data_IF_777769119064
#
_entry.id   IF_777769119064
#
_cell.length_a   1.000
_cell.length_b   1.000
_cell.length_c   1.000
_cell.angle_alpha   90.00
_cell.angle_beta   90.00
_cell.angle_gamma   90.00
#
_symmetry.space_group_name_H-M   'P 1'
#
loop_
_entity.id
_entity.type
_entity.pdbx_description
1 polymer ?
#
# COMPACT_ATOMS: atom_id res chain seq x y z
N UNK A 1 6.01 21.40 -7.38
CA UNK A 1 6.06 20.55 -8.42
C UNK A 1 6.09 18.74 -7.99
N UNK A 2 6.32 17.81 -6.70
CA UNK A 2 6.27 16.85 -6.21
C UNK A 2 4.65 16.44 -6.98
N UNK A 3 3.75 17.56 -6.26
CA UNK A 3 2.20 17.46 -6.40
C UNK A 3 1.32 17.87 -7.95
N UNK A 4 2.27 18.43 -8.50
CA UNK A 4 2.11 18.99 -10.00
C UNK A 4 2.41 18.14 -10.75
N UNK A 5 3.44 17.41 -10.83
CA UNK A 5 3.98 16.87 -11.74
C UNK A 5 4.72 15.44 -10.77
N UNK A 6 4.08 14.57 -10.39
CA UNK A 6 4.35 13.50 -9.71
C UNK A 6 5.35 12.53 -10.50
N UNK A 7 4.62 12.08 -11.80
CA UNK A 7 5.40 11.47 -12.77
C UNK A 7 6.79 11.87 -12.90
N UNK A 8 7.64 13.02 -12.66
CA UNK A 8 8.61 13.72 -13.46
C UNK A 8 9.55 12.71 -12.51
N UNK A 9 8.89 12.26 -11.29
CA UNK A 9 10.10 11.67 -10.25
C UNK A 9 10.04 10.09 -9.97
N UNK A 10 11.40 9.72 -10.66
CA UNK A 10 11.60 8.67 -10.46
C UNK A 10 12.17 8.20 -8.89
N UNK A 11 13.12 9.05 -8.12
CA UNK A 11 13.84 8.43 -6.97
C UNK A 11 13.39 9.93 -6.15
N UNK A 12 13.53 10.24 -5.10
CA UNK A 12 13.11 11.51 -4.34
C UNK A 12 14.02 10.99 -2.91
N UNK A 13 14.96 11.78 -2.83
CA UNK A 13 16.10 12.10 -1.55
C UNK A 13 15.43 13.14 -0.59
N UNK A 14 14.87 12.82 0.45
CA UNK A 14 14.74 13.99 1.42
C UNK A 14 15.20 13.18 3.42
N UNK A 15 15.68 14.37 3.85
CA UNK A 15 15.58 14.12 5.24
C UNK A 15 14.28 13.42 5.60
N UNK A 16 14.70 12.94 7.32
CA UNK A 16 13.19 12.23 7.87
C UNK A 16 11.85 12.86 7.64
N UNK A 17 12.01 13.88 8.19
CA UNK A 17 11.02 15.40 8.43
C UNK A 17 9.90 15.48 6.96
N UNK A 18 11.17 16.07 6.37
CA UNK A 18 10.16 16.48 4.77
C UNK A 18 10.27 14.86 4.31
N UNK A 19 10.70 13.69 4.58
CA UNK A 19 10.48 12.18 3.77
C UNK A 19 8.92 11.73 4.01
N UNK A 20 8.90 11.76 5.18
CA UNK A 20 7.11 11.66 5.79
C UNK A 20 6.84 12.58 5.88
N UNK A 21 6.67 14.00 5.03
CA UNK A 21 5.39 14.49 4.75
C UNK A 21 5.16 14.53 3.53
N UNK A 22 6.14 14.01 2.77
CA UNK A 22 6.53 13.83 1.32
C UNK A 22 5.60 12.93 0.72
N UNK A 23 5.93 12.06 1.42
CA UNK A 23 5.81 10.13 1.44
C UNK A 23 3.85 10.42 1.83
N UNK A 24 3.06 11.14 2.96
CA UNK A 24 1.83 11.43 3.13
C UNK A 24 1.07 11.71 2.05
N UNK A 25 1.70 13.25 1.41
CA UNK A 25 1.05 13.51 -0.07
C UNK A 25 1.45 12.70 -0.83
N UNK A 26 2.58 11.91 -0.97
CA UNK A 26 2.11 11.45 -2.28
C UNK A 26 1.07 9.99 -1.69
N UNK A 27 1.12 9.36 -0.79
CA UNK A 27 0.15 8.58 -0.74
C UNK A 27 -1.70 8.89 -1.26
N UNK A 28 -1.72 10.57 -0.89
CA UNK A 28 -3.20 11.20 -1.54
C UNK A 28 -3.09 11.26 -2.72
N UNK A 29 -2.09 11.54 -3.66
CA UNK A 29 -1.54 11.92 -4.83
C UNK A 29 -1.83 10.21 -5.30
N UNK A 30 -1.76 9.29 -4.94
CA UNK A 30 -1.98 7.97 -5.21
C UNK A 30 -3.68 7.27 -5.20
N UNK A 31 -4.39 8.16 -4.52
CA UNK A 31 -5.65 7.50 -4.14
C UNK A 31 -6.18 7.79 -2.41
N UNK A 32 -5.31 7.30 -1.82
CA UNK A 32 -5.48 7.04 -0.41
C UNK A 32 -4.19 6.10 -0.05
N UNK A 33 -4.36 6.38 1.57
CA UNK A 33 -3.51 5.96 2.36
C UNK A 33 -3.66 4.47 2.23
N UNK A 34 -4.63 3.91 2.58
CA UNK A 34 -4.74 2.99 2.49
C UNK A 34 -4.56 2.06 0.85
N UNK A 35 -3.71 2.72 0.36
CA UNK A 35 -3.03 2.12 -0.92
C UNK A 35 -1.36 2.29 -0.57
N UNK A 36 -1.17 3.16 0.38
CA UNK A 36 0.50 3.26 0.90
C UNK A 36 1.15 2.32 1.38
N UNK A 37 1.71 1.50 0.95
CA UNK A 37 2.63 0.32 0.89
C UNK A 37 4.01 0.78 1.32
N UNK A 38 4.41 0.70 2.17
CA UNK A 38 6.23 0.57 2.46
C UNK A 38 6.99 -0.28 3.19
N UNK A 39 8.41 0.04 3.23
CA UNK A 39 9.46 -0.77 3.73
C UNK A 39 10.72 -0.03 3.77
N UNK A 40 11.02 -0.28 4.99
CA UNK A 40 12.71 -0.08 5.21
C UNK A 40 13.47 -1.14 5.06
N UNK A 41 14.30 -1.32 3.96
CA UNK A 41 14.89 -2.67 3.24
C UNK A 41 16.67 -2.12 3.50
N UNK A 42 16.88 -2.94 3.64
CA UNK A 42 18.89 -3.05 3.59
C UNK A 42 19.20 -3.94 2.73
N UNK A 43 19.18 -3.53 1.05
CA UNK A 43 19.23 -4.12 -0.03
C UNK A 43 20.48 -5.21 -0.07
N UNK A 44 21.92 -4.82 1.06
CA UNK A 44 22.72 -6.33 1.32
C UNK A 44 22.27 -6.97 1.59
N UNK A 45 20.83 -7.26 2.17
CA UNK A 45 20.51 -8.29 2.63
C UNK A 45 21.63 -9.00 4.15
N UNK A 46 22.64 -7.95 4.69
CA UNK A 46 23.36 -8.30 5.73
C UNK A 46 22.48 -7.61 7.38
N UNK A 47 21.72 -6.48 7.18
CA UNK A 47 20.77 -6.89 8.39
C UNK A 47 19.46 -7.28 8.13
N UNK A 48 18.25 -7.17 9.17
CA UNK A 48 16.84 -7.16 9.23
C UNK A 48 16.78 -5.91 8.11
N UNK A 49 15.42 -6.84 7.02
CA UNK A 49 14.35 -5.36 6.21
C UNK A 49 13.25 -5.21 7.26
N UNK A 50 12.78 -4.30 7.03
CA UNK A 50 10.91 -4.00 8.17
C UNK A 50 10.07 -3.91 6.48
N UNK A 51 9.04 -4.47 7.00
CA UNK A 51 7.36 -4.05 6.28
C UNK A 51 6.45 -3.50 6.88
N UNK A 52 5.92 -2.25 6.32
CA UNK A 52 5.24 -2.11 6.99
C UNK A 52 4.40 -0.58 6.48
N UNK A 53 2.80 -1.04 6.24
CA UNK A 53 2.41 0.25 5.69
C UNK A 53 2.39 1.79 5.82
N UNK A 54 2.49 2.98 5.74
CA UNK A 54 2.47 3.77 5.88
C UNK A 54 1.54 5.02 6.34
N UNK A 55 0.47 4.08 6.53
CA UNK A 55 -0.75 4.32 7.60
C UNK A 55 -0.72 4.16 9.11
N UNK A 56 -0.88 4.89 10.01
CA UNK A 56 -0.57 4.51 11.51
C UNK A 56 -1.78 3.33 11.93
N UNK A 57 -2.07 3.35 13.03
CA UNK A 57 -3.27 2.41 13.64
C UNK A 57 -4.82 2.92 13.79
N UNK A 58 -5.33 4.05 13.16
CA UNK A 58 -6.54 4.35 13.24
C UNK A 58 -7.49 4.54 14.18
N UNK A 59 -7.13 5.14 15.46
CA UNK A 59 -7.84 4.30 16.51
C UNK A 59 -9.49 4.22 16.69
N UNK A 60 -9.30 5.85 16.00
CA UNK A 60 -11.13 5.62 15.62
C UNK A 60 -11.76 5.04 14.96
N UNK A 61 -11.02 3.98 14.07
CA UNK A 61 -11.90 3.35 13.32
C UNK A 61 -11.47 1.84 13.78
N UNK A 62 -10.68 1.74 14.88
CA UNK A 62 -10.50 0.29 15.14
C UNK A 62 -11.93 -0.74 15.24
N UNK A 63 -11.53 -1.91 14.96
CA UNK A 63 -12.92 -2.95 15.15
C UNK A 63 -13.82 -2.59 14.55
N UNK A 64 -13.96 -1.63 14.00
CA UNK A 64 -15.20 -1.38 12.73
C UNK A 64 -15.31 -2.01 11.22
N UNK A 65 -14.82 -2.71 11.11
CA UNK A 65 -14.11 -3.05 9.65
C UNK A 65 -13.75 -1.99 8.69
N UNK A 66 -13.36 -1.45 8.89
CA UNK A 66 -13.76 -0.05 7.95
C UNK A 66 -12.10 0.39 7.07
N UNK A 67 -11.16 -0.10 7.94
CA UNK A 67 -9.97 -0.04 7.56
C UNK A 67 -9.89 -0.93 5.97
N UNK A 68 -8.88 0.12 4.88
CA UNK A 68 -8.21 -0.72 3.54
C UNK A 68 -7.52 -1.92 3.76
N UNK A 69 -7.50 -2.49 3.66
CA UNK A 69 -6.25 -4.07 3.81
C UNK A 69 -5.55 -3.87 2.50
N UNK A 70 -5.35 -3.02 1.61
CA UNK A 70 -4.61 -3.08 0.24
C UNK A 70 -3.04 -2.76 0.26
N UNK A 71 -3.15 -1.31 1.29
CA UNK A 71 -1.95 -0.94 1.90
C UNK A 71 -1.47 -1.58 2.81
N UNK A 72 -1.26 -2.85 3.60
CA UNK A 72 -1.07 -4.12 3.97
C UNK A 72 -0.38 -5.36 3.18
N UNK A 73 -1.44 -6.09 2.11
CA UNK A 73 -1.17 -6.57 1.40
C UNK A 73 -0.24 -6.18 0.39
N UNK A 74 -0.53 -5.29 0.12
CA UNK A 74 1.18 -4.65 -1.69
C UNK A 74 2.11 -4.78 -0.29
N UNK A 75 2.31 -4.00 0.53
CA UNK A 75 3.35 -4.30 1.79
C UNK A 75 3.92 -5.41 1.70
N UNK A 76 3.00 -6.65 1.81
CA UNK A 76 3.46 -7.91 1.98
C UNK A 76 4.31 -8.31 0.20
N UNK A 77 4.05 -7.75 -0.60
CA UNK A 77 4.19 -8.04 -1.95
C UNK A 77 5.50 -7.46 -2.24
N UNK A 78 6.03 -5.95 -1.50
CA UNK A 78 7.37 -5.52 -1.58
C UNK A 78 8.27 -6.53 -0.42
N UNK A 79 7.32 -7.14 0.53
CA UNK A 79 8.39 -8.18 1.50
C UNK A 79 9.10 -9.65 0.58
N UNK A 80 7.81 -9.84 -0.37
CA UNK A 80 7.86 -11.15 -1.56
C UNK A 80 8.99 -11.12 -2.21
N UNK A 81 9.02 -9.52 -3.33
CA UNK A 81 10.03 -9.47 -4.09
C UNK A 81 11.40 -9.33 -3.11
N UNK A 82 11.71 -8.80 -1.83
CA UNK A 82 13.05 -8.64 -1.41
C UNK A 82 13.51 -9.89 -0.92
N UNK A 83 12.44 -11.15 -0.64
CA UNK A 83 12.93 -12.22 -0.21
C UNK A 83 13.10 -13.41 -1.74
N UNK A 84 12.86 -12.71 -2.90
CA UNK A 84 13.17 -13.04 -4.30
C UNK A 84 11.73 -14.13 -4.85
N UNK A 85 10.78 -13.90 -4.08
CA UNK A 85 9.42 -14.63 -4.80
C UNK A 85 8.59 -13.46 -5.43
N UNK A 86 9.36 -13.50 -6.63
CA UNK A 86 8.69 -12.15 -7.33
C UNK A 86 7.22 -12.94 -8.17
N UNK A 87 7.28 -14.02 -8.43
CA UNK A 87 5.91 -14.61 -9.27
C UNK A 87 4.87 -14.23 -8.29
N UNK A 88 5.08 -14.53 -6.73
CA UNK A 88 4.19 -14.42 -5.76
C UNK A 88 3.57 -13.29 -5.45
N UNK A 89 4.82 -12.40 -5.60
CA UNK A 89 4.42 -10.91 -5.44
C UNK A 89 3.91 -10.37 -6.57
N UNK A 90 4.36 -10.56 -7.67
CA UNK A 90 3.11 -10.23 -9.08
C UNK A 90 1.95 -10.75 -9.03
N UNK A 91 1.43 -11.53 -8.70
CA UNK A 91 -0.02 -12.58 -8.47
C UNK A 91 -0.53 -11.83 -7.71
N UNK A 92 -0.20 -11.26 -6.57
CA UNK A 92 -0.75 -10.32 -5.20
C UNK A 92 -0.90 -9.13 -5.53
N UNK A 93 -0.19 -8.36 -6.39
CA UNK A 93 -0.08 -7.55 -6.81
C UNK A 93 -1.10 -7.32 -7.46
N UNK A 94 -1.28 -7.78 -8.59
CA UNK A 94 -1.90 -8.24 -9.70
C UNK A 94 -3.93 -8.42 -9.36
N UNK A 95 -3.54 -9.04 -8.17
CA UNK A 95 -5.08 -9.30 -7.75
C UNK A 95 -5.66 -8.55 -6.98
N UNK A 96 -4.92 -7.21 -6.35
CA UNK A 96 -5.13 -5.87 -5.66
C UNK A 96 -6.05 -4.92 -6.96
N UNK A 97 -4.81 -4.72 -8.14
CA UNK A 97 -5.21 -3.98 -9.39
C UNK A 97 -6.41 -4.35 -9.81
N UNK A 98 -6.78 -5.70 -9.97
CA UNK A 98 -8.11 -6.42 -10.72
C UNK A 98 -9.34 -5.71 -9.75
N UNK A 99 -8.94 -6.04 -8.41
CA UNK A 99 -9.92 -5.49 -7.37
C UNK A 99 -10.22 -3.88 -7.49
N UNK A 100 -9.48 -3.04 -7.68
CA UNK A 100 -9.01 -1.79 -7.52
C UNK A 100 -9.97 -1.55 -9.09
N UNK A 101 -9.80 -1.72 -10.30
CA UNK A 101 -9.72 -2.05 -11.81
C UNK A 101 -11.13 -2.21 -12.07
N UNK A 102 -11.55 -3.09 -11.35
CA UNK A 102 -13.39 -3.59 -11.40
C UNK A 102 -13.98 -2.56 -10.40
N UNK A 103 -13.73 -2.19 -9.06
CA UNK A 103 -14.26 -0.89 -8.62
C UNK A 103 -15.68 -1.53 -7.69
N UNK A 104 -16.36 -2.44 -7.18
CA UNK A 104 -16.74 -3.10 -6.87
C UNK A 104 -16.87 -3.05 -5.09
N UNK A 105 -15.19 -3.89 -5.15
CA UNK A 105 -15.23 -3.93 -3.40
C UNK A 105 -14.04 -2.97 -3.12
N UNK A 106 -14.61 -1.74 -2.55
CA UNK A 106 -14.17 -0.89 -2.10
C UNK A 106 -14.23 -0.48 -0.76
N UNK A 107 -13.24 0.07 -0.16
CA UNK A 107 -13.31 0.80 1.22
C UNK A 107 -13.71 2.04 0.99
N UNK A 108 -14.72 2.65 2.54
CA UNK A 108 -15.06 4.02 2.42
C UNK A 108 -13.78 4.96 1.95
N UNK A 109 -12.69 4.54 2.18
CA UNK A 109 -11.36 5.71 1.46
C UNK A 109 -11.21 5.94 0.16
N UNK A 110 -11.61 5.16 -0.54
CA UNK A 110 -12.00 5.03 -1.84
C UNK A 110 -13.10 5.28 -2.89
N UNK A 111 -14.11 5.72 -1.85
CA UNK A 111 -15.27 5.82 -1.96
C UNK A 111 -16.51 4.65 -2.38
N UNK A 112 -16.38 3.51 -1.75
CA UNK A 112 -16.79 2.50 -1.72
C UNK A 112 -17.61 2.43 -0.30
N UNK A 113 -18.33 1.53 -0.02
CA UNK A 113 -19.43 1.07 1.09
C UNK A 113 -18.75 -0.39 1.64
N UNK A 114 -17.59 -1.26 0.81
CA UNK A 114 -16.84 -2.85 1.10
C UNK A 114 -16.20 -2.45 3.18
N UNK A 115 -16.42 -4.04 3.55
CA UNK A 115 -15.58 -4.08 5.06
C UNK A 115 -14.51 -4.37 4.55
N UNK A 116 -13.45 -3.99 5.06
CA UNK A 116 -12.07 -4.94 5.36
C UNK A 116 -11.98 -6.25 4.57
N UNK A 117 -13.27 -7.01 5.69
CA UNK A 117 -13.05 -8.48 5.44
C UNK A 117 -13.58 -8.34 3.76
N UNK A 118 -14.66 -7.88 3.50
CA UNK A 118 -14.90 -7.85 1.71
C UNK A 118 -14.16 -7.89 0.63
N UNK A 119 -13.32 -6.66 0.76
CA UNK A 119 -11.88 -6.64 0.22
C UNK A 119 -10.82 -7.22 0.40
N UNK A 120 -10.92 -8.32 1.33
CA UNK A 120 -10.17 -9.20 1.43
C UNK A 120 -10.22 -10.82 1.13
N UNK A 121 -11.63 -10.74 0.98
CA UNK A 121 -11.95 -12.22 -0.08
C UNK A 121 -12.07 -11.74 -1.22
N UNK A 122 -12.82 -10.72 -1.91
CA UNK A 122 -12.01 -10.10 -3.44
C UNK A 122 -10.81 -10.36 -4.06
N UNK A 123 -9.80 -10.00 -3.11
CA UNK A 123 -8.51 -9.52 -3.55
C UNK A 123 -8.21 -11.54 -3.38
N UNK A 124 -8.24 -12.59 -2.68
CA UNK A 124 -7.69 -13.95 -2.46
C UNK A 124 -8.51 -14.55 -3.65
N UNK A 125 -9.91 -13.70 -3.88
CA UNK A 125 -10.83 -14.70 -5.42
C UNK A 125 -9.93 -14.57 -6.32
N UNK A 126 -8.71 -13.49 -6.43
CA UNK A 126 -8.31 -13.31 -7.64
C UNK A 126 -6.95 -13.72 -7.57
N UNK A 127 -6.22 -14.20 -6.42
CA UNK A 127 -5.01 -14.99 -6.40
C UNK A 127 -5.65 -16.40 -7.53
#
# INVERSE_FOLDING_TARGET
DFIRKPQDFDVVVASNLFGDILTDIGAIITGSMGLASSGNIDPTKTSPSMFEPTHGSAPDIAGKGLANPMAQILTAGIMLRHLGENDSAEILENSVKRVLDVGESLTPDLGGNSSTDDVTKAIISNL
#
